data_IF_258923751685
#
_entry.id   IF_258923751685
#
_cell.length_a   1.000
_cell.length_b   1.000
_cell.length_c   1.000
_cell.angle_alpha   90.00
_cell.angle_beta   90.00
_cell.angle_gamma   90.00
#
_symmetry.space_group_name_H-M   'P 1'
#
loop_
_entity.id
_entity.type
_entity.pdbx_description
1 polymer ?
#
# COMPACT_ATOMS: atom_id res chain seq x y z
N UNK A 1 22.87 13.65 1.22
CA UNK A 1 21.70 13.24 2.10
C UNK A 1 21.08 12.43 1.18
N UNK A 2 20.80 11.91 0.04
CA UNK A 2 20.63 10.94 -0.19
C UNK A 2 20.85 9.13 0.29
N UNK A 3 22.46 9.15 0.04
CA UNK A 3 23.01 7.84 1.12
C UNK A 3 22.26 8.07 2.46
N UNK A 4 22.07 8.84 3.10
CA UNK A 4 21.73 8.60 4.27
C UNK A 4 20.27 8.39 4.42
N UNK A 5 19.20 8.57 3.37
CA UNK A 5 17.94 8.44 3.01
C UNK A 5 18.22 6.49 2.94
N UNK A 6 18.71 6.32 2.09
CA UNK A 6 19.29 4.70 1.42
C UNK A 6 19.40 3.83 2.78
N UNK A 7 20.90 4.11 3.56
CA UNK A 7 21.15 3.64 4.41
C UNK A 7 19.67 3.52 5.45
N UNK A 8 19.38 4.52 5.94
CA UNK A 8 17.98 4.52 6.85
C UNK A 8 16.71 2.89 6.61
N UNK A 9 16.34 4.13 5.42
CA UNK A 9 15.81 2.77 4.71
C UNK A 9 15.47 1.35 4.62
N UNK A 10 16.83 1.27 3.86
CA UNK A 10 17.31 -0.32 4.74
C UNK A 10 17.69 -0.82 5.37
N UNK A 11 18.42 0.25 6.44
CA UNK A 11 17.97 -0.75 7.57
C UNK A 11 16.92 -0.58 8.35
N UNK A 12 15.78 -0.38 8.31
CA UNK A 12 14.54 -0.49 8.66
C UNK A 12 13.78 -1.38 7.58
N UNK A 13 14.43 -1.70 6.38
CA UNK A 13 13.85 -2.83 5.77
C UNK A 13 14.49 -3.95 6.15
N UNK A 14 15.45 -4.29 7.04
CA UNK A 14 15.95 -5.14 7.50
C UNK A 14 15.67 -5.67 9.02
N UNK A 15 15.08 -4.62 9.79
CA UNK A 15 14.54 -5.11 10.69
C UNK A 15 13.27 -5.87 9.84
N UNK A 16 12.57 -5.23 9.25
CA UNK A 16 11.01 -5.25 9.21
C UNK A 16 10.97 -6.77 8.09
N UNK A 17 12.03 -7.27 7.32
CA UNK A 17 12.47 -8.60 6.90
C UNK A 17 12.75 -9.38 8.45
N UNK A 18 13.24 -9.50 8.88
CA UNK A 18 13.14 -10.61 9.94
C UNK A 18 11.96 -10.02 11.08
N UNK A 19 11.41 -9.50 11.37
CA UNK A 19 9.99 -9.52 11.63
C UNK A 19 8.78 -10.25 11.09
N UNK A 20 8.70 -10.32 9.68
CA UNK A 20 7.97 -11.21 8.91
C UNK A 20 8.47 -12.61 8.85
N UNK A 21 9.88 -12.84 8.61
CA UNK A 21 10.66 -13.95 8.46
C UNK A 21 9.96 -15.09 9.71
N UNK A 22 10.21 -14.37 11.06
CA UNK A 22 9.75 -14.62 12.66
C UNK A 22 8.24 -15.51 12.46
N UNK A 23 7.59 -14.29 12.03
CA UNK A 23 6.22 -14.51 12.16
C UNK A 23 5.77 -16.07 10.78
N UNK A 24 6.17 -15.61 9.80
CA UNK A 24 5.42 -16.15 8.67
C UNK A 24 6.41 -17.62 8.21
N UNK A 25 7.80 -17.25 8.98
CA UNK A 25 8.34 -18.58 8.30
C UNK A 25 9.10 -19.00 7.19
N UNK A 26 8.41 -20.19 6.68
CA UNK A 26 8.41 -20.94 5.16
C UNK A 26 7.39 -20.17 4.40
N UNK A 27 6.53 -19.32 4.91
CA UNK A 27 6.18 -18.20 4.11
C UNK A 27 6.37 -16.88 4.08
N UNK A 28 6.90 -16.57 4.60
CA UNK A 28 7.64 -15.48 4.60
C UNK A 28 8.04 -14.40 3.60
N UNK A 29 8.74 -15.37 1.96
CA UNK A 29 8.76 -15.01 1.23
C UNK A 29 7.66 -15.06 0.22
N UNK A 30 6.40 -14.97 0.16
CA UNK A 30 4.87 -15.24 -0.05
C UNK A 30 4.79 -13.22 0.39
N UNK A 31 5.32 -13.35 1.60
CA UNK A 31 4.04 -11.73 2.26
C UNK A 31 5.47 -10.84 1.75
N UNK A 32 6.97 -10.77 1.60
CA UNK A 32 7.45 -10.27 0.89
C UNK A 32 7.14 -9.67 -0.33
N UNK A 33 6.93 -10.59 -1.60
CA UNK A 33 6.24 -10.13 -2.82
C UNK A 33 5.19 -9.74 -2.43
N UNK A 34 3.96 -9.92 -1.84
CA UNK A 34 3.24 -8.93 -1.69
C UNK A 34 3.42 -7.25 -1.02
N UNK A 35 4.49 -7.51 -0.27
CA UNK A 35 5.15 -6.25 0.25
C UNK A 35 5.71 -5.19 -1.10
N UNK A 36 6.49 -6.02 -2.17
CA UNK A 36 7.22 -5.30 -3.29
C UNK A 36 5.89 -4.98 -4.28
N UNK A 37 4.98 -5.47 -4.44
CA UNK A 37 3.60 -5.12 -5.07
C UNK A 37 2.92 -4.12 -4.36
N UNK A 38 2.73 -4.03 -3.25
CA UNK A 38 1.99 -2.94 -2.14
C UNK A 38 1.67 -1.96 -2.83
N UNK A 39 2.84 -0.69 -3.48
CA UNK A 39 2.59 0.40 -4.27
C UNK A 39 1.70 0.59 -5.20
N UNK A 40 1.33 -0.85 -5.69
CA UNK A 40 -0.13 -0.48 -6.97
C UNK A 40 -0.96 -1.06 -6.35
N UNK A 41 -0.92 -1.71 -5.27
CA UNK A 41 -2.19 -2.66 -4.48
C UNK A 41 -2.80 -2.17 -3.75
N UNK A 42 -2.30 -1.47 -3.14
CA UNK A 42 -2.45 -0.81 -1.29
C UNK A 42 -1.79 0.69 -1.25
N UNK A 43 -1.30 1.09 -1.84
CA UNK A 43 -0.68 2.20 -2.34
C UNK A 43 0.28 2.37 -1.05
N UNK A 44 1.05 1.30 -0.76
CA UNK A 44 1.95 1.64 0.46
C UNK A 44 3.52 1.03 0.17
N UNK A 45 4.57 1.65 0.27
CA UNK A 45 5.98 1.26 0.41
C UNK A 45 5.80 0.18 0.66
N UNK A 46 7.13 -0.74 0.64
CA UNK A 46 7.10 -2.39 0.95
C UNK A 46 7.62 -2.03 2.47
N UNK A 47 8.17 -1.17 3.08
CA UNK A 47 8.10 -0.62 4.70
C UNK A 47 7.41 -0.90 5.32
N UNK A 48 5.96 0.04 4.50
CA UNK A 48 4.49 0.52 5.19
C UNK A 48 3.64 -0.61 5.20
N UNK A 49 4.00 -1.25 4.64
CA UNK A 49 3.44 -2.73 4.46
C UNK A 49 3.91 -4.03 5.27
N UNK A 50 4.85 -3.80 5.66
CA UNK A 50 5.82 -5.07 6.27
C UNK A 50 5.67 -4.46 7.86
N UNK A 51 5.27 -3.04 7.97
CA UNK A 51 5.35 -2.67 9.44
C UNK A 51 4.07 -3.01 9.83
N UNK A 52 2.76 -2.79 8.87
CA UNK A 52 1.71 -2.52 8.83
C UNK A 52 1.06 -3.99 8.94
N UNK A 53 1.99 -5.52 7.97
CA UNK A 53 1.62 -7.13 8.37
C UNK A 53 1.77 -7.28 9.57
N UNK A 54 2.90 -6.89 10.20
CA UNK A 54 3.44 -7.83 11.09
C UNK A 54 2.80 -6.88 12.44
N UNK A 55 2.23 -6.40 12.40
CA UNK A 55 1.41 -5.48 13.59
C UNK A 55 -0.08 -6.07 14.00
N UNK A 56 -0.35 -7.34 13.25
CA UNK A 56 -1.80 -8.02 13.48
C UNK A 56 -1.54 -9.49 13.67
N UNK A 57 -0.73 -9.92 12.94
CA UNK A 57 -0.72 -11.67 11.68
C UNK A 57 -0.16 -12.38 13.08
N UNK A 58 0.28 -11.98 14.13
CA UNK A 58 0.12 -12.84 15.61
C UNK A 58 -1.41 -13.53 15.53
N UNK A 59 -2.38 -12.77 15.61
CA UNK A 59 -3.76 -12.69 15.71
C UNK A 59 -4.16 -13.64 14.81
N UNK A 60 -3.91 -13.00 13.75
CA UNK A 60 -4.12 -13.95 11.86
C UNK A 60 -3.88 -15.80 12.22
N UNK A 61 -2.07 -15.58 12.61
CA UNK A 61 -2.02 -16.71 12.59
C UNK A 61 -2.47 -18.26 13.79
N UNK A 62 -3.47 -17.18 15.23
CA UNK A 62 -3.82 -18.02 16.02
C UNK A 62 -4.62 -18.12 15.69
N UNK A 63 -5.65 -17.72 15.02
CA UNK A 63 -7.07 -18.27 14.15
C UNK A 63 -7.11 -19.18 13.20
N UNK A 64 -5.48 -19.58 12.42
CA UNK A 64 -5.72 -20.39 11.38
C UNK A 64 -5.23 -21.54 11.98
N UNK A 65 -4.82 -21.87 13.56
CA UNK A 65 -4.47 -22.89 13.85
C UNK A 65 -2.63 -23.08 13.19
N UNK A 66 -2.35 -21.46 13.41
CA UNK A 66 -0.61 -21.72 13.16
C UNK A 66 -0.40 -21.71 11.19
N UNK A 67 -1.17 -21.71 10.42
CA UNK A 67 -1.27 -22.16 9.21
C UNK A 67 -0.44 -20.48 8.04
N UNK A 68 0.77 -20.70 8.01
CA UNK A 68 1.47 -19.19 8.09
C UNK A 68 1.17 -18.95 6.18
N UNK A 69 0.75 -19.83 5.22
CA UNK A 69 0.55 -19.68 4.13
C UNK A 69 -1.13 -18.88 4.10
N UNK A 70 -2.01 -19.43 4.48
CA UNK A 70 -3.23 -18.75 4.92
C UNK A 70 -3.10 -17.67 5.30
N UNK A 71 -2.11 -17.49 6.66
CA UNK A 71 -2.32 -16.02 7.36
C UNK A 71 -1.74 -15.05 6.47
N UNK A 72 -0.81 -15.25 5.26
CA UNK A 72 -0.18 -14.38 4.33
C UNK A 72 -0.69 -13.77 3.99
N UNK A 73 -2.05 -14.77 3.01
CA UNK A 73 -3.31 -14.20 2.07
C UNK A 73 -4.34 -13.44 3.08
N UNK A 74 -4.35 -13.77 4.13
CA UNK A 74 -5.64 -13.28 4.96
C UNK A 74 -5.02 -12.11 5.15
N UNK A 75 -3.59 -11.47 5.91
CA UNK A 75 -2.69 -10.66 5.73
C UNK A 75 -2.85 -9.33 4.86
N UNK A 76 -2.24 -10.14 3.18
CA UNK A 76 -2.49 -9.48 2.43
C UNK A 76 -3.83 -8.61 2.03
N UNK A 77 -5.03 -9.55 2.07
CA UNK A 77 -6.55 -9.12 1.89
C UNK A 77 -7.05 -8.16 2.78
N UNK A 78 -6.54 -8.06 4.23
CA UNK A 78 -6.69 -6.94 5.22
C UNK A 78 -6.47 -5.66 4.86
N UNK A 79 -4.93 -5.98 5.02
CA UNK A 79 -4.38 -4.63 3.75
C UNK A 79 -5.08 -4.20 2.96
N UNK A 80 -5.14 -4.89 1.91
CA UNK A 80 -5.61 -4.10 0.55
C UNK A 80 -7.11 -3.70 1.32
N UNK A 81 -8.03 -4.22 1.66
CA UNK A 81 -9.06 -3.58 2.12
C UNK A 81 -9.01 -2.55 3.04
N UNK A 82 -7.99 -2.77 4.31
CA UNK A 82 -7.84 -1.15 4.57
C UNK A 82 -7.70 0.05 4.02
N UNK A 83 -6.83 -0.01 2.83
CA UNK A 83 -6.36 0.56 1.78
C UNK A 83 -7.80 1.44 0.83
N UNK A 84 -8.38 0.08 0.46
CA UNK A 84 -9.43 0.34 -0.27
C UNK A 84 -10.45 0.97 0.44
N UNK A 85 -10.89 0.65 1.77
CA UNK A 85 -12.03 1.28 2.36
C UNK A 85 -11.37 3.11 2.88
N UNK A 86 -10.04 3.14 3.56
CA UNK A 86 -9.25 4.13 3.32
C UNK A 86 -9.73 5.46 2.12
N UNK A 87 -9.58 4.96 1.50
CA UNK A 87 -9.39 5.40 0.38
C UNK A 87 -11.07 6.03 -0.80
N UNK A 88 -11.72 4.92 -0.80
CA UNK A 88 -13.35 5.18 -1.14
C UNK A 88 -14.19 5.25 -0.26
N UNK A 89 -13.91 5.71 1.00
CA UNK A 89 -14.68 6.10 2.24
C UNK A 89 -13.97 7.69 3.03
N UNK A 90 -12.96 8.11 2.46
CA UNK A 90 -12.43 9.06 2.73
C UNK A 90 -11.65 9.20 4.36
N UNK A 91 -11.52 7.84 4.68
CA UNK A 91 -10.88 7.35 5.90
C UNK A 91 -9.12 7.72 6.24
N UNK A 92 -8.95 8.02 7.52
CA UNK A 92 -7.73 7.93 7.77
C UNK A 92 -7.11 6.51 7.61
N UNK A 93 -5.94 6.13 7.08
CA UNK A 93 -5.51 5.11 7.09
C UNK A 93 -5.04 4.59 8.21
N UNK A 94 -3.92 5.09 9.45
CA UNK A 94 -3.82 5.09 10.94
C UNK A 94 -5.36 4.18 11.93
N UNK A 95 -6.70 5.77 11.37
CA UNK A 95 -7.88 4.56 11.89
C UNK A 95 -8.16 3.55 11.68
N UNK A 96 -8.28 3.22 10.46
CA UNK A 96 -8.39 1.93 10.09
C UNK A 96 -7.96 0.96 10.43
N UNK A 97 -6.65 1.14 10.39
CA UNK A 97 -5.20 0.05 11.39
C UNK A 97 -5.62 0.00 12.29
N UNK A 98 -5.75 0.85 13.06
CA UNK A 98 -5.90 0.63 14.72
C UNK A 98 -7.38 0.22 15.13
N UNK A 99 -8.48 0.26 14.22
CA UNK A 99 -9.84 -0.26 14.49
C UNK A 99 -9.39 -2.35 14.09
N UNK A 100 -9.07 -2.63 12.73
CA UNK A 100 -8.16 -3.86 12.89
C UNK A 100 -7.70 -4.17 13.63
N UNK A 101 -6.15 -3.54 14.30
CA UNK A 101 -5.82 -4.06 15.67
C UNK A 101 -6.58 -4.50 16.60
N UNK A 102 -7.62 -3.79 16.96
CA UNK A 102 -8.50 -3.60 17.96
C UNK A 102 -9.30 -4.82 17.89
N UNK A 103 -9.75 -5.26 16.44
CA UNK A 103 -10.55 -6.35 16.14
C UNK A 103 -9.45 -7.62 16.24
N UNK A 104 -8.36 -7.68 16.34
CA UNK A 104 -7.57 -8.43 16.35
C UNK A 104 -7.54 -9.08 17.78
N UNK A 105 -7.83 -7.96 18.67
CA UNK A 105 -7.89 -8.75 20.49
C UNK A 105 -9.23 -8.65 20.86
N UNK A 106 -9.98 -8.61 19.73
CA UNK A 106 -11.60 -8.73 20.35
C UNK A 106 -11.97 -7.09 20.68
N UNK A 107 -11.72 -6.35 20.56
CA UNK A 107 -11.85 -5.29 20.79
C UNK A 107 -13.06 -4.36 19.24
N UNK A 108 -14.16 -4.01 18.92
CA UNK A 108 -14.75 -3.19 18.16
C UNK A 108 -15.21 -1.77 18.43
N UNK A 109 -14.82 -0.96 19.53
CA UNK A 109 -15.27 0.13 19.70
C UNK A 109 -14.95 0.82 18.95
N UNK A 110 -14.08 0.57 17.49
CA UNK A 110 -13.51 1.12 16.35
C UNK A 110 -14.21 1.02 15.07
N UNK A 111 -15.14 -0.12 15.53
CA UNK A 111 -15.70 -0.60 13.81
C UNK A 111 -16.26 0.19 12.95
N UNK A 112 -17.30 1.45 13.33
CA UNK A 112 -17.62 2.52 12.98
C UNK A 112 -16.83 3.86 12.22
N UNK A 113 -15.11 3.36 12.19
CA UNK A 113 -14.06 4.16 11.64
C UNK A 113 -14.33 3.58 10.13
N UNK A 114 -14.56 2.19 10.13
CA UNK A 114 -14.97 1.87 8.63
C UNK A 114 -15.85 2.55 7.81
N UNK A 115 -16.93 2.86 8.54
CA UNK A 115 -17.66 3.70 7.36
C UNK A 115 -18.85 3.09 6.88
N UNK A 116 -19.19 1.94 6.97
CA UNK A 116 -19.57 0.87 6.37
C UNK A 116 -20.99 0.52 6.93
N UNK A 117 -21.63 1.05 8.24
CA UNK A 117 -23.22 1.31 8.19
C UNK A 117 -22.91 0.87 9.85
N UNK A 118 -22.09 0.00 10.51
CA UNK A 118 -22.33 -0.63 11.92
C UNK A 118 -21.76 -0.01 12.82
N UNK A 119 -21.91 0.28 13.82
CA UNK A 119 -21.74 0.95 15.18
C UNK A 119 -20.55 0.16 15.92
N UNK A 120 -19.66 1.08 16.72
CA UNK A 120 -18.66 0.31 17.55
C UNK A 120 -18.90 -0.34 18.73
N UNK A 121 -19.51 -1.43 18.66
CA UNK A 121 -19.82 -2.07 19.48
C UNK A 121 -19.92 -3.99 19.01
N UNK A 122 -20.00 -4.93 20.37
CA UNK A 122 -19.90 -6.28 19.67
C UNK A 122 -21.02 -6.81 18.86
N UNK A 123 -22.58 -6.36 19.26
CA UNK A 123 -23.47 -6.58 18.91
C UNK A 123 -23.44 -5.90 17.60
N UNK A 124 -23.02 -4.96 17.15
CA UNK A 124 -22.67 -4.65 15.50
C UNK A 124 -21.57 -5.05 14.93
N UNK A 125 -20.87 -6.12 15.24
CA UNK A 125 -19.96 -6.46 14.78
C UNK A 125 -20.53 -8.02 14.17
N UNK A 126 -21.06 -8.43 15.22
CA UNK A 126 -21.85 -9.86 15.12
C UNK A 126 -22.78 -9.32 14.03
N UNK A 127 -23.28 -8.38 14.02
CA UNK A 127 -24.81 -7.68 12.87
C UNK A 127 -23.71 -8.31 11.36
N UNK A 128 -22.60 -7.67 11.32
CA UNK A 128 -21.83 -7.30 10.00
C UNK A 128 -21.84 -8.83 9.48
N UNK A 129 -20.98 -9.59 10.64
CA UNK A 129 -20.69 -11.51 10.47
C UNK A 129 -21.89 -11.85 10.11
N UNK A 130 -23.23 -11.57 10.54
CA UNK A 130 -24.09 -12.07 9.80
C UNK A 130 -24.50 -11.42 8.86
N UNK A 131 -24.98 -10.39 8.12
CA UNK A 131 -25.35 -9.62 6.59
C UNK A 131 -24.09 -10.09 5.58
N UNK A 132 -22.52 -10.72 6.06
CA UNK A 132 -21.54 -11.07 5.27
C UNK A 132 -22.01 -12.32 5.23
N UNK A 133 -22.59 -13.29 5.94
CA UNK A 133 -23.50 -15.04 6.21
C UNK A 133 -24.09 -14.74 4.81
N UNK A 134 -24.97 -13.52 5.30
CA UNK A 134 -26.29 -13.83 3.95
C UNK A 134 -26.22 -13.55 2.40
N UNK A 135 -24.89 -12.84 2.27
CA UNK A 135 -24.14 -12.93 1.00
C UNK A 135 -23.31 -13.49 0.53
N UNK A 136 -22.60 -14.41 1.63
CA UNK A 136 -21.26 -15.17 1.03
C UNK A 136 -21.83 -16.45 0.99
N UNK A 137 -22.89 -17.01 1.83
CA UNK A 137 -23.28 -18.12 2.68
C UNK A 137 -22.95 -18.94 3.27
N UNK A 138 -21.16 -18.35 3.39
CA UNK A 138 -20.12 -18.43 4.78
C UNK A 138 -21.16 -18.17 5.94
N UNK A 139 -20.58 -18.82 7.41
CA UNK A 139 -20.89 -18.82 8.79
C UNK A 139 -19.52 -18.38 9.10
N UNK A 140 -19.50 -17.53 9.76
CA UNK A 140 -18.48 -16.72 10.47
C UNK A 140 -18.70 -16.18 12.12
N UNK A 141 -17.67 -16.72 12.73
CA UNK A 141 -17.19 -16.98 14.03
C UNK A 141 -16.64 -15.49 14.59
N UNK A 142 -17.22 -14.62 15.55
CA UNK A 142 -16.73 -13.24 15.55
C UNK A 142 -15.88 -13.29 16.75
N UNK A 143 -15.19 -14.74 17.14
CA UNK A 143 -14.09 -15.00 18.20
C UNK A 143 -12.40 -15.57 17.23
N UNK A 144 -13.10 -15.42 16.00
CA UNK A 144 -11.95 -15.63 15.04
C UNK A 144 -11.77 -14.58 14.30
N UNK A 145 -10.06 -14.51 14.56
CA UNK A 145 -9.82 -12.36 13.83
C UNK A 145 -9.95 -13.13 12.25
N UNK A 146 -9.55 -14.39 11.42
CA UNK A 146 -9.85 -14.09 10.49
C UNK A 146 -11.13 -14.41 9.47
N UNK A 147 -11.75 -14.29 10.53
CA UNK A 147 -13.45 -14.70 10.20
C UNK A 147 -14.22 -13.64 9.95
N UNK A 148 -13.84 -12.24 11.05
CA UNK A 148 -14.08 -11.04 10.97
C UNK A 148 -12.71 -10.35 9.43
N UNK A 149 -11.81 -10.59 9.06
CA UNK A 149 -11.37 -9.94 7.96
C UNK A 149 -12.00 -10.89 7.11
N UNK A 150 -12.45 -11.39 7.02
CA UNK A 150 -13.32 -12.08 5.83
C UNK A 150 -14.71 -11.49 5.51
N UNK A 151 -15.14 -11.78 6.32
CA UNK A 151 -16.43 -11.00 6.62
C UNK A 151 -16.85 -9.33 6.26
N UNK A 152 -15.91 -8.87 6.87
CA UNK A 152 -15.35 -7.34 6.35
C UNK A 152 -15.30 -7.24 4.75
N UNK A 153 -14.25 -7.78 4.51
CA UNK A 153 -13.70 -7.99 3.07
C UNK A 153 -15.38 -8.08 2.19
N UNK A 154 -16.04 -9.43 2.64
CA UNK A 154 -17.66 -9.58 1.34
C UNK A 154 -18.12 -8.03 1.90
N UNK A 155 -18.27 -7.73 2.91
CA UNK A 155 -19.19 -6.21 2.89
C UNK A 155 -18.50 -5.21 1.89
N UNK A 156 -17.05 -4.60 2.47
CA UNK A 156 -16.40 -3.98 1.13
C UNK A 156 -16.96 -4.47 -0.27
N UNK A 157 -16.57 -5.50 -0.78
CA UNK A 157 -16.85 -6.00 -2.28
C UNK A 157 -18.32 -5.87 -2.25
N UNK A 158 -19.16 -5.98 -1.96
CA UNK A 158 -20.81 -5.87 -2.38
C UNK A 158 -21.05 -4.36 -2.07
N UNK A 159 -20.46 -3.47 -1.51
CA UNK A 159 -20.88 -2.18 -1.16
C UNK A 159 -19.62 -1.33 -2.38
N UNK A 160 -18.90 -2.33 -3.21
CA UNK A 160 -18.17 -1.92 -4.22
C UNK A 160 -16.88 -1.17 -4.15
N UNK A 161 -16.27 -0.95 -2.70
CA UNK A 161 -15.45 -0.90 -1.95
C UNK A 161 -13.90 -1.53 -2.38
N UNK A 162 -13.79 -2.91 -2.57
CA UNK A 162 -12.90 -3.75 -3.12
C UNK A 162 -12.39 -3.37 -4.59
N UNK A 163 -11.17 -2.87 -4.36
CA UNK A 163 -10.30 -2.93 -5.68
C UNK A 163 -9.91 -1.37 -6.27
N UNK A 164 -11.25 -0.78 -5.30
CA UNK A 164 -10.41 1.30 -5.37
C UNK A 164 -9.20 1.38 -5.60
N UNK A 165 -8.13 1.15 -4.87
CA UNK A 165 -7.22 1.66 -4.22
C UNK A 165 -6.07 1.07 -5.58
N UNK A 166 -6.21 0.08 -6.26
CA UNK A 166 -5.22 -0.15 -7.23
C UNK A 166 -5.88 0.33 -8.67
N UNK A 167 -7.75 0.83 -8.64
CA UNK A 167 -7.86 0.55 -9.77
C UNK A 167 -7.15 3.16 -9.94
N UNK A 168 -6.97 3.32 -8.96
CA UNK A 168 -7.32 4.68 -8.52
C UNK A 168 -5.46 5.14 -8.66
N UNK A 169 -4.89 4.46 -8.76
CA UNK A 169 -3.44 4.13 -8.69
C UNK A 169 -3.14 4.35 -10.29
N UNK A 170 -4.14 3.41 -11.19
CA UNK A 170 -3.90 3.55 -12.49
C UNK A 170 -4.75 4.59 -13.35
N UNK A 171 -6.15 5.61 -12.51
CA UNK A 171 -7.01 6.22 -13.63
C UNK A 171 -7.20 7.43 -12.53
N UNK A 172 -6.26 7.66 -11.08
CA UNK A 172 -6.65 8.88 -11.20
C UNK A 172 -5.67 9.66 -11.57
N UNK A 173 -5.75 11.05 -10.87
CA UNK A 173 -4.06 12.07 -10.88
C UNK A 173 -3.41 11.55 -9.43
N UNK A 174 -4.55 11.97 -8.40
CA UNK A 174 -3.79 11.54 -7.14
C UNK A 174 -3.72 10.46 -6.95
N UNK A 175 -4.01 8.90 -7.18
CA UNK A 175 -3.40 7.81 -7.21
C UNK A 175 -2.47 7.43 -7.41
N UNK A 176 -2.61 7.98 -8.98
CA UNK A 176 -1.33 7.45 -9.43
C UNK A 176 0.12 8.23 -9.31
N UNK A 177 -0.04 9.28 -8.65
CA UNK A 177 1.24 10.50 -7.84
C UNK A 177 1.67 10.04 -6.60
N UNK A 178 0.38 8.98 -5.65
CA UNK A 178 0.81 8.20 -4.70
C UNK A 178 1.61 6.92 -4.72
N UNK A 179 0.92 6.42 -6.11
CA UNK A 179 1.87 5.04 -6.61
C UNK A 179 3.12 5.14 -7.40
N UNK A 180 3.37 6.65 -7.48
CA UNK A 180 4.57 6.80 -7.92
C UNK A 180 6.21 7.01 -6.71
N UNK A 181 5.37 7.97 -5.82
CA UNK A 181 5.81 8.03 -4.49
C UNK A 181 5.99 7.26 -3.72
N UNK A 182 5.55 6.02 -4.01
CA UNK A 182 5.71 4.31 -3.08
C UNK A 182 6.67 3.66 -3.81
N UNK A 183 6.16 3.87 -5.32
CA UNK A 183 7.51 2.85 -5.82
C UNK A 183 8.75 3.67 -5.83
N UNK A 184 8.81 5.12 -5.97
CA UNK A 184 10.16 6.02 -5.66
C UNK A 184 11.03 4.78 -4.30
N UNK A 185 9.99 5.16 -3.14
CA UNK A 185 10.16 4.64 -1.80
C UNK A 185 11.15 3.23 -1.79
N UNK A 186 9.91 2.47 -3.10
CA UNK A 186 10.92 0.92 -2.69
C UNK A 186 12.69 0.82 -3.39
N UNK A 187 12.90 2.24 -4.78
CA UNK A 187 13.24 2.20 -5.06
C UNK A 187 14.65 2.13 -3.95
N UNK A 188 14.64 3.46 -3.37
CA UNK A 188 15.47 4.01 -2.59
C UNK A 188 15.96 2.57 -1.51
N UNK A 189 14.88 2.25 -0.98
CA UNK A 189 14.92 0.75 0.03
C UNK A 189 15.78 -0.05 -0.75
N UNK A 190 15.64 -0.36 -1.96
CA UNK A 190 16.14 -1.35 -2.62
C UNK A 190 17.94 -0.59 -3.24
N UNK A 191 18.33 0.24 -3.34
CA UNK A 191 19.94 1.01 -3.22
C UNK A 191 20.40 0.38 -2.27
N UNK A 192 20.08 0.35 -0.92
CA UNK A 192 20.40 -0.49 0.10
C UNK A 192 21.25 -1.69 0.33
N UNK A 193 20.59 -2.37 -0.84
CA UNK A 193 20.32 -4.24 -0.95
C UNK A 193 20.96 -4.49 -2.06
N UNK A 194 21.88 -5.42 -1.79
CA UNK A 194 23.17 -5.74 -2.70
C UNK A 194 22.34 -7.19 -3.29
N UNK A 195 21.03 -7.40 -2.90
CA UNK A 195 20.05 -8.73 -3.91
C UNK A 195 19.00 -7.93 -4.45
N UNK A 196 18.69 -6.75 -3.95
CA UNK A 196 17.78 -6.01 -4.92
C UNK A 196 17.79 -6.07 -6.59
N UNK A 197 16.74 -6.68 -6.68
CA UNK A 197 16.42 -6.08 -8.55
C UNK A 197 15.70 -4.82 -8.75
N UNK A 198 17.51 -4.29 -8.91
CA UNK A 198 17.20 -2.64 -9.23
C UNK A 198 16.15 -1.88 -10.70
N UNK A 199 16.93 -2.84 -11.31
CA UNK A 199 16.20 -2.79 -13.01
C UNK A 199 14.57 -2.76 -12.81
N UNK A 200 14.29 -4.04 -12.36
CA UNK A 200 12.88 -3.80 -11.74
C UNK A 200 12.20 -2.99 -10.62
N UNK A 201 13.15 -2.47 -10.20
CA UNK A 201 12.39 -1.06 -9.31
C UNK A 201 12.25 0.46 -10.15
N UNK A 202 13.43 0.15 -10.55
CA UNK A 202 13.50 1.24 -11.58
C UNK A 202 12.43 1.46 -12.65
N UNK A 203 11.71 0.40 -13.36
CA UNK A 203 10.55 -0.34 -14.15
C UNK A 203 9.10 -0.27 -13.79
N UNK A 204 9.08 -0.21 -11.69
CA UNK A 204 8.14 0.18 -11.20
C UNK A 204 8.27 1.59 -11.16
N UNK A 205 8.93 2.68 -11.15
CA UNK A 205 8.97 4.00 -10.75
C UNK A 205 9.03 4.69 -12.40
N UNK A 206 9.04 4.28 -13.53
CA UNK A 206 8.90 4.82 -14.77
C UNK A 206 7.52 4.74 -15.09
N UNK A 207 7.02 3.45 -15.03
CA UNK A 207 5.58 2.75 -15.11
C UNK A 207 4.59 3.68 -14.44
N UNK A 208 5.01 3.94 -13.32
CA UNK A 208 4.24 4.61 -12.38
C UNK A 208 3.88 6.05 -12.69
N UNK A 209 5.20 6.81 -13.20
CA UNK A 209 5.40 8.12 -13.61
C UNK A 209 4.74 7.99 -15.03
N UNK A 210 4.34 6.89 -16.05
CA UNK A 210 3.71 7.21 -16.71
C UNK A 210 2.21 6.90 -16.95
N UNK A 211 1.79 6.33 -15.66
CA UNK A 211 0.45 6.59 -15.35
C UNK A 211 -0.02 8.32 -15.04
N UNK A 212 1.06 9.05 -13.98
CA UNK A 212 0.80 10.18 -13.61
C UNK A 212 0.71 11.34 -15.09
N UNK A 213 1.29 10.70 -15.86
CA UNK A 213 1.70 11.60 -17.78
C UNK A 213 0.14 11.36 -17.96
N UNK A 214 -0.31 9.87 -18.39
CA UNK A 214 -2.01 9.77 -18.72
C UNK A 214 -2.93 10.37 -18.13
N UNK A 215 -2.74 10.14 -16.83
CA UNK A 215 -3.98 11.04 -15.87
C UNK A 215 -3.65 12.98 -16.04
N UNK A 216 -2.89 13.21 -16.06
CA UNK A 216 -2.54 14.77 -16.43
C UNK A 216 -3.07 15.32 -17.57
N UNK A 217 -2.77 14.13 -18.70
CA UNK A 217 -2.75 15.04 -20.04
C UNK A 217 -4.07 15.04 -20.46
N UNK A 218 -5.31 14.74 -20.09
CA UNK A 218 -6.45 15.43 -20.25
C UNK A 218 -6.42 17.32 -19.39
N UNK A 219 -6.11 17.06 -18.89
CA UNK A 219 -6.77 18.42 -17.92
C UNK A 219 -5.65 19.33 -18.71
N UNK A 220 -4.39 19.14 -19.30
CA UNK A 220 -3.43 19.95 -19.95
C UNK A 220 -3.78 20.37 -21.40
N UNK A 221 -4.72 19.21 -21.87
CA UNK A 221 -5.23 19.51 -22.92
C UNK A 221 -6.71 20.58 -22.89
N UNK A 222 -7.15 20.72 -21.88
CA UNK A 222 -8.33 21.24 -21.52
C UNK A 222 -7.73 22.69 -21.09
N UNK A 223 -7.36 22.60 -20.21
CA UNK A 223 -6.51 23.99 -20.01
C UNK A 223 -6.16 24.44 -21.30
N UNK A 224 -5.41 24.29 -22.39
CA UNK A 224 -4.61 24.69 -23.52
C UNK A 224 -5.55 25.00 -24.44
N UNK A 225 -6.99 24.46 -24.20
CA UNK A 225 -8.31 24.62 -25.36
C UNK A 225 -8.63 26.03 -24.43
N UNK A 226 -8.83 25.76 -23.39
CA UNK A 226 -9.76 27.06 -22.48
C UNK A 226 -9.41 28.05 -22.25
N UNK A 227 -7.90 28.24 -21.85
CA UNK A 227 -6.70 29.25 -21.91
C UNK A 227 -5.52 29.16 -22.44
N UNK A 228 -5.90 29.72 -23.93
CA UNK A 228 -4.31 29.76 -24.14
C UNK A 228 -3.41 30.39 -23.79
N UNK A 229 -3.49 31.08 -22.90
CA UNK A 229 -2.32 32.34 -22.29
C UNK A 229 -1.76 31.70 -20.94
N UNK A 230 -2.73 30.86 -20.23
CA UNK A 230 -2.48 29.57 -19.40
C UNK A 230 -1.07 28.72 -19.52
N UNK A 231 -1.04 28.30 -20.71
CA UNK A 231 -0.12 27.10 -21.21
C UNK A 231 1.35 28.38 -21.56
N UNK A 232 1.07 29.30 -21.39
CA UNK A 232 2.98 30.14 -21.25
C UNK A 232 3.23 29.78 -19.54
N UNK A 233 2.01 29.98 -18.90
CA UNK A 233 2.49 30.10 -17.60
C UNK A 233 2.83 29.07 -16.91
N UNK A 234 2.15 27.57 -17.65
CA UNK A 234 2.36 26.26 -17.05
C UNK A 234 3.55 26.03 -17.47
N UNK A 235 4.05 26.15 -18.62
CA UNK A 235 5.30 26.00 -19.63
C UNK A 235 6.67 26.45 -18.77
N UNK A 236 6.09 27.83 -18.63
CA UNK A 236 7.18 28.81 -17.46
C UNK A 236 7.71 27.99 -16.02
N UNK A 237 6.14 26.99 -15.62
CA UNK A 237 6.48 26.62 -13.96
C UNK A 237 6.78 25.47 -13.97
N UNK A 238 6.66 24.74 -15.41
CA UNK A 238 7.41 23.63 -15.79
C UNK A 238 8.77 23.46 -16.02
N UNK A 239 9.04 24.13 -16.79
CA UNK A 239 10.12 24.32 -17.37
C UNK A 239 11.80 24.63 -16.43
N UNK A 240 11.26 25.12 -14.78
CA UNK A 240 12.45 25.21 -14.07
C UNK A 240 12.60 23.66 -13.16
N UNK A 241 11.84 22.66 -13.64
CA UNK A 241 11.51 21.83 -12.64
C UNK A 241 12.45 20.98 -13.69
N UNK A 242 12.10 20.85 -14.89
CA UNK A 242 13.02 19.94 -15.68
C UNK A 242 14.08 19.66 -15.17
N UNK A 243 15.32 20.87 -15.48
CA UNK A 243 16.57 20.68 -15.04
C UNK A 243 16.43 19.72 -13.71
N UNK A 244 15.56 20.19 -12.46
CA UNK A 244 15.53 19.74 -11.18
C UNK A 244 15.57 17.67 -11.20
N UNK A 245 14.27 17.90 -12.27
CA UNK A 245 13.96 15.98 -12.56
C UNK A 245 15.18 15.51 -13.47
N UNK A 246 15.98 15.94 -14.11
CA UNK A 246 17.32 15.64 -15.02
C UNK A 246 18.22 15.48 -13.88
N UNK A 247 18.70 16.39 -12.98
CA UNK A 247 19.76 16.62 -12.45
C UNK A 247 19.46 15.43 -11.29
N UNK A 248 18.19 15.50 -10.55
CA UNK A 248 17.77 14.35 -9.28
C UNK A 248 18.20 12.90 -10.30
N UNK A 249 17.83 12.70 -11.42
CA UNK A 249 18.08 11.53 -12.59
C UNK A 249 19.76 11.10 -12.72
N UNK A 250 20.23 12.46 -12.94
CA UNK A 250 21.68 12.26 -13.39
C UNK A 250 22.78 11.67 -11.63
N UNK A 251 22.10 12.52 -10.66
CA UNK A 251 22.95 12.33 -9.39
C UNK A 251 22.16 10.63 -8.69
N UNK A 252 21.40 10.10 -9.43
CA UNK A 252 21.09 8.98 -9.01
C UNK A 252 21.92 7.84 -9.81
N UNK A 253 22.20 7.93 -10.97
CA UNK A 253 22.98 7.95 -11.95
C UNK A 253 24.53 7.31 -11.73
N UNK A 254 24.79 8.53 -11.09
CA UNK A 254 26.28 9.21 -10.36
C UNK A 254 26.45 8.00 -9.32
N UNK A 255 25.54 8.45 -8.17
CA UNK A 255 25.46 7.26 -7.28
C UNK A 255 25.79 5.75 -7.23
N UNK A 256 24.59 5.48 -8.30
CA UNK A 256 24.67 4.24 -8.47
C UNK A 256 25.86 3.96 -9.04
N UNK A 257 26.72 4.87 -9.86
CA UNK A 257 28.11 4.49 -10.88
C UNK A 257 29.07 4.82 -9.41
N UNK A 258 29.33 5.24 -8.45
CA UNK A 258 30.24 5.08 -7.40
C UNK A 258 29.88 4.21 -6.33
N UNK A 259 28.38 3.87 -6.39
CA UNK A 259 28.60 2.65 -5.27
C UNK A 259 29.09 1.16 -5.81
N UNK A 260 28.89 1.23 -7.30
CA UNK A 260 29.22 0.20 -8.32
C UNK A 260 30.86 0.45 -7.98
N UNK A 261 31.84 1.15 -7.76
CA UNK A 261 33.15 1.48 -8.42
C UNK A 261 34.06 1.29 -6.70
N UNK A 262 33.01 1.76 -5.93
CA UNK A 262 33.53 1.32 -4.19
C UNK A 262 33.32 0.23 -4.04
N UNK A 263 32.65 -0.62 -4.61
CA UNK A 263 32.26 -2.41 -4.54
C UNK A 263 33.38 -3.07 -4.93
N UNK A 264 34.03 -2.48 -5.80
CA UNK A 264 35.22 -3.37 -7.00
C UNK A 264 36.65 -2.78 -6.29
#
# INVERSE_FOLDING_TARGET
>A
KLGVEVVTAYADYEQLVGGVETLFQDSSGKVLDYANNAYKTAGLSANEYMETVTSFSASLLSSLGGDTEKAADYADKAITDMSDNANKMGSDMDSIMNAYKGFSKQTFTMLDNLKLGYGGTKEEMQRLLDDAEKISGIKYDISSYADIVDAIHVIQTEMGITGTTAKEAEETISGSIGMLKTSFQNLITGMGDADANIDQLCDNVVNSFKSVVKNISPVIQNLAKTIPNAMEGILDAISPLIPEFLELGVNLFEALLNGIIDML
#
